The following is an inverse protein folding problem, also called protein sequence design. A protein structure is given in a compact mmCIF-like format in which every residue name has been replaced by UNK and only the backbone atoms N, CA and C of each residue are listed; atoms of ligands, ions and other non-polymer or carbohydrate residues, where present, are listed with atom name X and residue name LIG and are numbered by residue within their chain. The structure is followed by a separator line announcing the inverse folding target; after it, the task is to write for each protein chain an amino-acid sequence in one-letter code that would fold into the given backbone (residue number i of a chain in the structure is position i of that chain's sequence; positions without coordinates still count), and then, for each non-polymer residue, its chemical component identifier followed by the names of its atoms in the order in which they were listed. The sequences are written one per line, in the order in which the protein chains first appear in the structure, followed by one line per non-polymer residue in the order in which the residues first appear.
data_IF_437523376293
#
_entry.id   IF_437523376293
#
_cell.length_a   1.000
_cell.length_b   1.000
_cell.length_c   1.000
_cell.angle_alpha   90.00
_cell.angle_beta   90.00
_cell.angle_gamma   90.00
#
_symmetry.space_group_name_H-M   'P 1'
#
loop_
_entity.id
_entity.type
_entity.pdbx_description
1 polymer ?
#
# COMPACT_ATOMS: atom_id res chain seq x y z
N UNK A 1 1.60 7.56 0.73
CA UNK A 1 0.36 8.18 1.75
C UNK A 1 1.24 8.44 2.90
N UNK A 2 1.68 6.87 3.74
CA UNK A 2 2.80 6.79 4.77
C UNK A 2 3.75 6.23 4.57
N UNK A 3 4.53 6.24 5.46
CA UNK A 3 5.81 5.67 5.55
C UNK A 3 5.62 5.43 7.58
N UNK A 4 5.83 4.10 7.53
CA UNK A 4 5.79 3.79 9.10
C UNK A 4 6.97 2.47 9.44
N UNK A 5 7.24 2.59 10.66
CA UNK A 5 8.60 2.07 11.48
C UNK A 5 8.57 1.33 12.34
N UNK A 6 7.06 1.52 13.09
CA UNK A 6 6.84 1.02 14.55
C UNK A 6 6.92 1.90 15.22
N UNK A 7 7.46 3.15 15.65
CA UNK A 7 7.23 4.50 16.39
C UNK A 7 7.00 5.90 16.72
N UNK A 8 6.22 6.03 15.14
CA UNK A 8 6.13 7.23 14.64
C UNK A 8 4.37 7.64 14.56
N UNK A 9 3.95 6.30 14.45
CA UNK A 9 2.26 6.31 13.71
C UNK A 9 1.39 6.97 14.46
N UNK A 10 1.93 7.76 15.96
CA UNK A 10 1.17 8.18 16.97
C UNK A 10 1.22 9.88 16.91
N UNK A 11 2.15 10.00 16.39
CA UNK A 11 2.65 11.68 15.32
C UNK A 11 2.48 12.09 13.68
N UNK A 12 1.15 12.67 14.47
CA UNK A 12 0.54 12.88 12.72
C UNK A 12 1.47 13.65 11.26
N UNK A 13 2.90 14.46 12.12
CA UNK A 13 3.30 15.15 11.16
C UNK A 13 4.59 14.23 10.87
N UNK A 14 4.91 13.00 11.17
CA UNK A 14 5.50 12.28 11.00
C UNK A 14 4.73 10.82 9.72
N UNK A 15 3.63 10.63 10.66
CA UNK A 15 3.16 9.37 9.64
C UNK A 15 2.66 9.68 8.68
N UNK A 16 2.58 11.19 8.41
CA UNK A 16 1.51 11.76 7.24
C UNK A 16 2.42 12.51 6.02
N UNK A 17 4.27 12.30 7.07
CA UNK A 17 5.08 13.03 6.21
C UNK A 17 5.16 13.19 4.26
N UNK A 18 5.04 11.70 3.87
CA UNK A 18 4.72 11.90 2.30
C UNK A 18 4.04 12.42 1.60
N UNK A 19 2.49 12.80 2.40
CA UNK A 19 1.53 14.19 1.86
C UNK A 19 2.10 15.17 1.59
N UNK A 20 3.17 15.47 2.39
CA UNK A 20 3.31 17.39 2.91
C UNK A 20 5.03 17.62 2.23
N UNK A 21 5.66 16.67 2.52
CA UNK A 21 7.04 16.56 1.90
C UNK A 21 6.43 17.14 -0.06
N UNK A 22 7.27 17.88 -0.30
CA UNK A 22 7.56 18.21 -1.46
C UNK A 22 7.39 17.46 -2.70
N UNK A 23 7.50 17.42 -3.65
CA UNK A 23 7.33 16.48 -4.96
C UNK A 23 7.85 17.26 -6.06
N UNK A 24 8.13 16.69 -7.12
CA UNK A 24 8.15 17.25 -8.70
C UNK A 24 7.31 16.36 -9.93
N UNK A 25 6.07 17.31 -10.57
CA UNK A 25 5.72 15.99 -11.44
C UNK A 25 6.74 16.85 -12.95
N UNK A 26 6.71 15.58 -13.32
CA UNK A 26 7.37 15.91 -14.95
C UNK A 26 7.24 15.02 -15.70
N UNK A 27 6.03 15.68 -17.00
CA UNK A 27 6.10 14.89 -17.72
C UNK A 27 7.18 14.58 -18.70
N UNK A 28 7.50 12.92 -19.32
CA UNK A 28 8.48 12.54 -19.74
C UNK A 28 7.80 12.83 -21.44
N UNK A 29 6.58 12.31 -21.65
CA UNK A 29 6.36 12.19 -23.09
C UNK A 29 4.56 12.66 -23.51
N UNK A 30 4.22 12.30 -24.16
CA UNK A 30 2.60 12.43 -24.31
C UNK A 30 1.80 11.68 -23.75
N UNK A 31 2.51 10.16 -23.44
CA UNK A 31 1.39 9.18 -22.66
C UNK A 31 2.48 8.66 -21.29
N UNK A 32 3.37 9.38 -21.06
CA UNK A 32 4.09 9.10 -19.57
C UNK A 32 4.32 10.59 -18.55
N UNK A 33 4.98 10.24 -17.65
CA UNK A 33 4.90 10.94 -16.27
C UNK A 33 5.04 10.62 -15.51
N UNK A 34 6.20 11.02 -14.86
CA UNK A 34 6.61 10.90 -13.28
C UNK A 34 6.85 11.83 -11.89
N UNK A 35 6.21 11.24 -10.96
CA UNK A 35 6.26 11.88 -9.92
C UNK A 35 7.23 11.39 -8.80
N UNK A 36 8.05 12.86 -8.59
CA UNK A 36 9.53 12.29 -7.72
C UNK A 36 9.74 13.20 -6.90
N UNK A 37 9.49 11.94 -5.35
CA UNK A 37 9.88 12.70 -4.02
C UNK A 37 11.23 12.89 -3.77
N UNK A 38 11.70 13.87 -3.27
CA UNK A 38 13.41 13.71 -2.89
C UNK A 38 13.31 13.04 -1.63
N UNK A 39 14.63 12.94 -1.16
CA UNK A 39 14.45 11.82 0.42
C UNK A 39 13.51 12.47 1.35
N UNK A 40 12.78 11.94 2.20
CA UNK A 40 11.49 12.75 2.87
C UNK A 40 12.44 13.21 3.82
N UNK A 41 11.97 14.45 5.12
CA UNK A 41 12.73 14.94 6.15
C UNK A 41 13.39 13.72 7.43
N UNK A 42 12.14 13.12 7.42
CA UNK A 42 12.27 12.42 8.55
C UNK A 42 12.48 11.12 8.49
N UNK A 43 12.07 10.11 7.19
CA UNK A 43 12.45 8.96 6.58
C UNK A 43 13.51 8.95 5.83
N UNK A 44 14.01 10.08 5.36
CA UNK A 44 14.73 9.83 3.98
C UNK A 44 14.95 8.62 2.78
N UNK A 45 13.57 8.67 2.76
CA UNK A 45 13.66 8.01 1.16
C UNK A 45 12.79 8.69 0.53
N UNK A 46 13.52 8.38 -0.67
CA UNK A 46 13.31 8.90 -1.94
C UNK A 46 12.43 8.17 -2.91
N UNK A 47 11.62 8.99 -3.57
CA UNK A 47 10.73 7.90 -4.22
C UNK A 47 10.02 8.42 -5.40
N UNK A 48 9.85 7.47 -6.25
CA UNK A 48 9.73 7.63 -7.99
C UNK A 48 8.20 6.89 -8.00
N UNK A 49 7.44 7.78 -8.65
CA UNK A 49 5.97 7.14 -9.48
C UNK A 49 5.80 7.41 -10.82
N UNK A 50 6.04 6.59 -11.67
CA UNK A 50 5.88 6.57 -12.82
C UNK A 50 4.58 6.10 -13.56
N UNK A 51 3.78 6.87 -14.52
CA UNK A 51 2.24 6.50 -14.69
C UNK A 51 2.63 6.71 -16.65
N UNK A 52 2.25 5.79 -16.94
CA UNK A 52 2.23 5.34 -18.46
C UNK A 52 0.83 4.82 -18.60
N UNK A 53 0.18 5.92 -20.28
CA UNK A 53 -0.86 5.28 -21.14
C UNK A 53 -0.20 4.22 -21.82
N UNK A 54 -1.25 2.96 -21.76
CA UNK A 54 -0.57 1.99 -22.87
C UNK A 54 -1.83 1.35 -23.33
N UNK A 55 -1.65 1.72 -24.53
CA UNK A 55 -2.83 0.71 -25.58
C UNK A 55 -3.24 0.01 -25.35
N UNK A 56 -4.62 -0.82 -25.56
CA UNK A 56 -5.52 0.19 -25.91
C UNK A 56 -6.14 0.85 -24.29
N UNK A 57 -6.39 0.61 -23.29
CA UNK A 57 -6.70 1.10 -22.46
C UNK A 57 -6.03 1.04 -21.18
N UNK A 58 -4.94 1.21 -21.01
CA UNK A 58 -4.28 0.42 -19.43
C UNK A 58 -3.54 2.05 -18.87
N UNK A 59 -3.69 2.21 -17.86
CA UNK A 59 -2.47 3.09 -16.68
C UNK A 59 -1.66 2.32 -16.39
N UNK A 60 -0.95 2.36 -16.46
CA UNK A 60 0.21 1.44 -15.54
C UNK A 60 1.10 2.31 -14.91
N UNK A 61 0.87 2.11 -13.15
CA UNK A 61 1.44 2.64 -12.44
C UNK A 61 3.08 1.79 -12.03
N UNK A 62 4.07 2.56 -12.20
CA UNK A 62 5.64 2.09 -11.63
C UNK A 62 5.79 2.49 -10.49
N UNK A 63 6.04 2.14 -9.19
CA UNK A 63 6.77 2.72 -8.02
C UNK A 63 7.73 2.15 -7.42
N UNK A 64 9.04 3.32 -7.31
CA UNK A 64 9.64 2.51 -6.55
C UNK A 64 10.23 3.58 -5.88
N UNK A 65 11.48 3.38 -4.57
CA UNK A 65 11.75 4.08 -3.40
C UNK A 65 13.79 3.70 -3.38
N UNK A 66 14.12 4.63 -2.59
CA UNK A 66 15.26 3.92 -2.08
C UNK A 66 15.51 5.06 -0.15
N UNK A 67 15.97 3.79 0.42
CA UNK A 67 15.95 5.02 1.70
C UNK A 67 17.64 5.01 1.60
N UNK A 68 17.65 6.59 2.32
CA UNK A 68 18.99 6.91 2.16
C UNK A 68 19.83 7.22 3.76
N UNK A 69 19.45 6.82 4.69
CA UNK A 69 19.66 6.79 6.15
C UNK A 69 18.99 5.58 6.63
N UNK A 70 19.97 5.56 7.91
CA UNK A 70 19.86 4.07 8.67
C UNK A 70 18.68 4.57 9.72
N UNK A 71 17.90 4.81 9.46
CA UNK A 71 16.47 5.88 10.48
C UNK A 71 15.33 4.76 11.01
N UNK A 72 15.63 3.35 10.44
CA UNK A 72 14.70 2.48 11.02
C UNK A 72 14.91 1.37 11.81
N UNK A 73 15.32 1.85 13.27
CA UNK A 73 15.43 1.52 14.42
C UNK A 73 15.48 -0.44 14.91
N UNK A 74 14.11 -0.69 14.02
CA UNK A 74 13.48 -1.86 14.18
C UNK A 74 14.36 -2.74 13.05
N UNK A 75 14.77 -2.35 11.62
CA UNK A 75 15.27 -2.85 10.74
C UNK A 75 14.43 -3.12 9.87
N UNK A 76 12.85 -2.35 9.68
CA UNK A 76 12.46 -3.05 8.75
C UNK A 76 11.38 -1.18 8.38
N UNK A 77 10.95 -0.90 7.24
CA UNK A 77 9.78 0.12 6.99
C UNK A 77 8.78 -0.51 6.39
N UNK A 78 7.64 0.02 6.60
CA UNK A 78 6.36 0.17 5.79
C UNK A 78 5.87 1.16 4.94
N UNK A 79 5.79 0.91 3.64
CA UNK A 79 5.29 1.79 2.72
C UNK A 79 4.00 1.58 2.69
N UNK A 80 2.74 2.56 3.03
CA UNK A 80 1.69 2.63 2.38
C UNK A 80 0.73 3.44 1.70
N UNK A 81 -0.32 2.70 0.55
CA UNK A 81 -0.60 3.63 -0.38
C UNK A 81 -2.39 3.40 -0.59
N UNK A 82 -3.17 4.24 -0.64
CA UNK A 82 -4.51 4.48 -0.79
C UNK A 82 -4.65 4.88 -2.18
N UNK A 83 -5.31 4.47 -2.96
CA UNK A 83 -6.25 4.71 -4.25
C UNK A 83 -7.39 5.71 -4.39
N UNK A 84 -8.04 5.75 -3.01
CA UNK A 84 -8.75 6.27 -2.48
C UNK A 84 -9.80 6.11 -3.80
N UNK A 85 -10.79 5.15 -4.36
CA UNK A 85 -12.09 5.34 -5.34
C UNK A 85 -13.08 6.17 -4.66
N UNK A 86 -13.38 7.12 -5.12
CA UNK A 86 -14.46 7.69 -4.73
C UNK A 86 -16.30 6.62 -4.85
N UNK A 87 -16.68 6.27 -3.76
CA UNK A 87 -17.51 5.58 -4.15
C UNK A 87 -18.28 4.37 -4.77
N UNK A 88 -17.06 3.84 -5.13
CA UNK A 88 -17.17 2.54 -6.03
C UNK A 88 -18.77 1.66 -5.85
N UNK A 89 -19.19 1.13 -6.29
CA UNK A 89 -20.21 -0.09 -6.19
C UNK A 89 -20.12 -1.13 -5.15
N UNK A 90 -19.25 -1.94 -6.10
CA UNK A 90 -18.46 -2.75 -5.05
C UNK A 90 -16.88 -2.38 -4.45
N UNK A 91 -17.03 -2.27 -3.23
CA UNK A 91 -15.72 -2.02 -2.49
C UNK A 91 -14.46 -3.63 -2.18
N UNK A 92 -15.06 -4.39 -2.86
CA UNK A 92 -14.44 -5.59 -1.82
C UNK A 92 -13.20 -5.60 -2.77
N UNK A 93 -12.13 -6.24 -2.16
CA UNK A 93 -10.98 -6.38 -2.92
C UNK A 93 -10.96 -8.35 -3.39
N UNK A 94 -10.51 -8.76 -4.42
CA UNK A 94 -10.46 -10.07 -4.68
C UNK A 94 -9.34 -9.90 -5.18
N UNK A 95 -8.54 -11.85 -4.06
CA UNK A 95 -7.11 -12.31 -4.56
C UNK A 95 -7.38 -13.87 -4.61
N UNK A 96 -6.23 -14.48 -5.12
CA UNK A 96 -6.13 -15.69 -4.72
C UNK A 96 -5.62 -15.93 -3.22
N UNK A 97 -6.19 -16.98 -2.63
CA UNK A 97 -5.78 -17.33 -1.73
C UNK A 97 -7.79 -17.77 -0.98
N UNK A 98 -7.27 -17.98 0.89
CA UNK A 98 -8.76 -18.29 1.09
C UNK A 98 -7.78 -18.32 2.98
N UNK A 99 -8.58 -19.13 3.34
CA UNK A 99 -8.50 -19.36 4.87
C UNK A 99 -7.07 -20.53 5.38
N UNK A 100 -6.77 -20.40 6.32
CA UNK A 100 -5.77 -21.21 6.98
C UNK A 100 -6.05 -22.69 6.55
N UNK A 101 -5.27 -23.75 6.08
CA UNK A 101 -5.82 -24.98 5.86
C UNK A 101 -6.60 -25.35 4.61
N UNK A 102 -7.23 -24.43 4.06
CA UNK A 102 -7.95 -24.64 2.76
C UNK A 102 -7.05 -24.43 1.62
N UNK A 103 -7.35 -24.66 0.61
CA UNK A 103 -6.69 -24.63 -0.85
C UNK A 103 -7.00 -23.28 -1.37
N UNK A 104 -6.13 -22.72 -1.87
CA UNK A 104 -6.43 -21.74 -2.64
C UNK A 104 -7.65 -21.06 -3.86
N UNK A 105 -8.21 -20.35 -3.46
CA UNK A 105 -9.09 -19.74 -4.33
C UNK A 105 -9.48 -18.37 -4.48
N UNK A 106 -10.61 -18.00 -5.27
CA UNK A 106 -10.26 -16.50 -5.83
C UNK A 106 -11.16 -16.42 -4.48
N UNK A 107 -10.70 -15.08 -3.52
CA UNK A 107 -11.24 -14.58 -2.51
C UNK A 107 -11.79 -13.41 -1.81
N UNK A 108 -12.97 -12.95 -2.05
CA UNK A 108 -14.03 -11.80 -2.08
C UNK A 108 -13.85 -10.86 -0.21
N UNK A 109 -12.98 -10.21 -0.37
CA UNK A 109 -13.05 -9.40 1.05
C UNK A 109 -13.52 -8.07 0.89
N UNK A 110 -14.51 -7.51 2.03
CA UNK A 110 -15.34 -6.28 1.93
C UNK A 110 -15.92 -6.31 3.37
N UNK A 111 -14.54 -5.73 4.20
CA UNK A 111 -14.65 -5.33 5.53
C UNK A 111 -15.72 -4.57 5.76
N UNK A 112 -16.68 -4.78 6.79
CA UNK A 112 -17.49 -3.58 7.08
C UNK A 112 -17.31 -2.22 7.86
N UNK A 113 -16.34 -2.48 8.48
CA UNK A 113 -15.76 -1.53 9.45
C UNK A 113 -14.46 -0.92 9.02
N UNK A 114 -13.58 0.23 9.17
CA UNK A 114 -12.73 0.63 9.27
C UNK A 114 -11.81 0.26 9.50
N UNK A 115 -10.37 -0.08 9.88
CA UNK A 115 -9.50 -1.27 10.72
C UNK A 115 -9.86 -2.22 11.44
N UNK A 116 -10.80 -3.26 10.86
CA UNK A 116 -11.43 -4.54 10.76
C UNK A 116 -10.76 -5.13 9.56
N UNK A 117 -9.81 -6.64 10.39
CA UNK A 117 -9.04 -7.17 9.84
C UNK A 117 -8.93 -7.10 8.16
N UNK A 118 -8.35 -5.68 8.02
CA UNK A 118 -7.88 -4.96 6.71
C UNK A 118 -6.75 -5.35 6.56
N UNK A 119 -5.76 -5.92 7.07
CA UNK A 119 -4.70 -6.31 6.41
C UNK A 119 -4.28 -8.05 5.95
N UNK A 120 -4.40 -8.50 4.92
CA UNK A 120 -4.53 -10.19 4.20
C UNK A 120 -2.62 -9.97 4.21
N UNK A 121 -2.47 -11.07 4.83
CA UNK A 121 -0.61 -11.51 4.55
C UNK A 121 -0.37 -12.86 3.67
N UNK A 122 0.78 -13.33 3.07
CA UNK A 122 1.21 -14.20 2.69
C UNK A 122 0.71 -15.12 3.34
N UNK A 123 0.32 -16.63 2.90
CA UNK A 123 0.25 -17.66 3.61
C UNK A 123 1.79 -17.97 4.23
N UNK A 124 2.69 -17.54 3.38
CA UNK A 124 4.20 -18.06 4.10
C UNK A 124 4.79 -16.80 4.84
N UNK A 125 3.96 -15.66 5.21
CA UNK A 125 4.58 -14.80 6.08
C UNK A 125 5.00 -15.53 7.22
N UNK A 126 6.14 -15.06 7.69
CA UNK A 126 6.28 -15.25 9.63
C UNK A 126 6.92 -14.01 10.31
N UNK A 127 6.90 -12.99 9.21
CA UNK A 127 7.24 -11.45 9.92
C UNK A 127 6.59 -11.50 11.08
N UNK A 128 7.17 -10.72 12.30
CA UNK A 128 6.24 -10.30 13.68
C UNK A 128 7.00 -8.52 13.82
N UNK A 129 5.84 -7.79 13.16
CA UNK A 129 6.13 -6.25 13.18
C UNK A 129 6.18 -5.91 14.79
N UNK A 130 6.95 -5.38 15.08
CA UNK A 130 6.34 -4.52 16.66
C UNK A 130 6.61 -3.58 16.41
N UNK A 131 5.44 -3.01 17.56
CA UNK A 131 4.81 -1.63 17.35
C UNK A 131 4.79 -1.01 19.06
N UNK A 132 5.46 0.23 19.26
CA UNK A 132 5.52 1.01 20.31
C UNK A 132 4.63 1.21 20.58
N UNK A 133 3.10 1.51 19.88
CA UNK A 133 1.93 1.27 20.81
C UNK A 133 1.23 0.36 19.74
N UNK A 134 0.75 -0.88 20.32
CA UNK A 134 0.26 -2.30 19.61
C UNK A 134 -1.44 -2.21 19.54
N UNK A 135 -1.76 -1.36 20.44
CA UNK A 135 -3.04 -1.72 20.91
C UNK A 135 -3.69 -0.08 20.06
N UNK A 136 -3.06 0.70 19.43
CA UNK A 136 -3.77 1.52 18.70
C UNK A 136 -4.18 1.21 17.41
N UNK A 137 -5.37 1.27 16.84
CA UNK A 137 -5.74 1.04 15.42
C UNK A 137 -5.16 1.66 14.44
N UNK A 138 -4.62 0.74 13.22
CA UNK A 138 -4.15 1.09 12.51
C UNK A 138 -4.35 0.23 10.92
N UNK A 139 -4.49 0.22 9.88
CA UNK A 139 -4.88 -0.46 9.34
C UNK A 139 -3.85 -1.53 8.46
N UNK A 140 -2.78 -1.06 8.51
CA UNK A 140 -1.33 -2.57 8.55
C UNK A 140 -1.43 -3.02 9.42
N UNK A 141 -1.93 -3.23 10.95
CA UNK A 141 -1.71 -3.57 12.06
C UNK A 141 -3.46 -4.48 12.31
N UNK A 142 -4.26 -4.53 11.44
CA UNK A 142 -5.19 -5.08 12.05
C UNK A 142 -5.06 -6.64 10.47
N UNK A 143 -5.07 -7.34 11.35
CA UNK A 143 -4.74 -8.82 10.30
C UNK A 143 -5.58 -9.33 10.20
N UNK A 144 -6.32 -9.30 8.72
CA UNK A 144 -7.61 -10.86 8.49
C UNK A 144 -7.12 -12.24 8.86
N UNK A 145 -7.89 -12.87 9.28
CA UNK A 145 -7.53 -14.68 8.98
C UNK A 145 -7.20 -15.06 7.85
N UNK A 146 -7.98 -14.42 6.62
CA UNK A 146 -7.27 -14.70 5.27
C UNK A 146 -6.10 -14.65 5.17
N UNK A 147 -5.32 -15.31 3.96
CA UNK A 147 -4.21 -15.42 3.12
C UNK A 147 -4.69 -15.08 1.91
N UNK A 148 -3.11 -15.00 0.86
CA UNK A 148 -2.98 -14.64 0.02
C UNK A 148 -1.86 -15.73 -0.46
N UNK A 149 -2.07 -15.87 -1.73
CA UNK A 149 -1.11 -16.99 -2.26
C UNK A 149 -0.07 -16.86 -3.17
N UNK A 150 -0.80 -15.30 -4.13
CA UNK A 150 -0.27 -14.64 -5.00
C UNK A 150 0.20 -13.33 -4.27
N UNK A 151 0.69 -12.33 -4.74
CA UNK A 151 0.44 -11.26 -4.49
C UNK A 151 0.40 -10.23 -5.45
N UNK A 152 -0.68 -10.70 -5.50
CA UNK A 152 -1.74 -10.05 -6.57
C UNK A 152 -3.44 -9.96 -6.30
N UNK A 153 -3.76 -8.52 -6.25
CA UNK A 153 -5.14 -8.23 -5.71
C UNK A 153 -5.79 -7.42 -6.73
N UNK A 154 -7.12 -7.21 -7.27
CA UNK A 154 -7.56 -6.75 -7.93
C UNK A 154 -9.12 -6.03 -7.40
N UNK A 155 -9.51 -4.90 -7.47
CA UNK A 155 -11.03 -4.31 -7.40
C UNK A 155 -11.81 -4.05 -8.41
N UNK A 156 -12.84 -3.24 -8.43
CA UNK A 156 -13.65 -3.23 -9.92
C UNK A 156 -13.93 -1.52 -9.33
N UNK A 157 -14.56 -1.14 -10.49
CA UNK A 157 -14.21 0.29 -10.57
C UNK A 157 -15.70 1.16 -11.93
N UNK A 158 -16.94 0.34 -12.11
CA UNK A 158 -17.27 0.15 -13.12
C UNK A 158 -16.92 -0.87 -13.98
N UNK A 159 -16.66 -0.50 -14.88
CA UNK A 159 -16.54 -0.80 -16.07
C UNK A 159 -14.81 -0.86 -15.65
N UNK A 160 -14.43 -0.56 -15.19
CA UNK A 160 -12.48 -0.55 -14.39
C UNK A 160 -11.93 -1.40 -14.05
N UNK A 161 -10.82 -2.44 -13.89
CA UNK A 161 -10.14 -3.20 -12.83
C UNK A 161 -8.79 -2.09 -12.53
N UNK A 162 -9.15 -2.36 -11.62
CA UNK A 162 -7.11 -1.90 -10.46
C UNK A 162 -6.67 -3.12 -10.07
N UNK A 163 -5.56 -3.03 -10.50
CA UNK A 163 -4.81 -4.34 -10.13
C UNK A 163 -3.89 -3.86 -9.65
N UNK A 164 -3.39 -4.23 -8.35
CA UNK A 164 -1.67 -4.55 -8.03
C UNK A 164 -1.16 -5.95 -8.01
N UNK A 165 0.05 -5.74 -8.51
CA UNK A 165 1.09 -7.08 -9.01
C UNK A 165 2.57 -6.92 -8.70
#
# INVERSE_FOLDING_TARGET
EHIFNGETEDEREFFFEPRTAPMTFTRLSETEAELHQPPTPTFHVESWTRFKITPPHYLDMHFRCVGHQHVFPRGWMGLFWASYINAPDDKSMHFLGGLEGQPASWTQLCTQHHNDQSTVRHRNDRLQLQFENPKQPALFKSLSPLRFDLPLFYGHLDDLVWIVM
#
